data_IF_094485894204
#
_entry.id   IF_094485894204
#
_cell.length_a   1.000
_cell.length_b   1.000
_cell.length_c   1.000
_cell.angle_alpha   90.00
_cell.angle_beta   90.00
_cell.angle_gamma   90.00
#
_symmetry.space_group_name_H-M   'P 1'
#
loop_
_entity.id
_entity.type
_entity.pdbx_description
1 polymer ?
#
# COMPACT_ATOMS: atom_id res chain seq x y z
N UNK A 1 21.37 69.94 -11.63
CA UNK A 1 22.95 69.42 -12.18
C UNK A 1 22.90 68.06 -11.83
N UNK A 2 23.38 67.13 -12.41
CA UNK A 2 23.59 65.63 -11.92
C UNK A 2 24.99 65.69 -12.71
N UNK A 3 25.82 65.51 -11.43
CA UNK A 3 27.30 65.57 -11.80
C UNK A 3 27.59 64.38 -12.44
N UNK A 4 28.40 64.01 -13.58
CA UNK A 4 29.10 63.17 -14.26
C UNK A 4 29.71 62.32 -14.08
N UNK A 5 29.89 61.25 -13.40
CA UNK A 5 30.83 60.36 -13.27
C UNK A 5 32.27 60.40 -13.89
N UNK A 6 33.02 59.93 -12.89
CA UNK A 6 34.61 59.94 -13.61
C UNK A 6 34.71 58.50 -14.79
N UNK A 7 35.76 58.38 -15.51
CA UNK A 7 35.67 56.91 -16.14
C UNK A 7 36.35 55.61 -15.42
N UNK A 8 36.98 56.66 -14.32
CA UNK A 8 37.50 55.64 -13.42
C UNK A 8 36.58 55.07 -12.43
N UNK A 9 35.64 56.20 -11.65
CA UNK A 9 34.53 55.71 -11.11
C UNK A 9 33.13 54.63 -11.86
N UNK A 10 33.59 55.17 -13.18
CA UNK A 10 32.27 54.04 -14.09
C UNK A 10 33.22 52.31 -14.24
N UNK A 11 34.19 52.39 -14.46
CA UNK A 11 35.01 50.96 -14.56
C UNK A 11 34.76 50.44 -12.80
N UNK A 12 35.10 51.35 -11.86
CA UNK A 12 35.33 50.84 -10.33
C UNK A 12 33.35 50.24 -10.25
N UNK A 13 32.44 50.89 -10.53
CA UNK A 13 31.39 50.32 -10.36
C UNK A 13 30.97 49.12 -11.63
N UNK A 14 31.26 48.91 -12.36
CA UNK A 14 31.40 48.15 -13.45
C UNK A 14 32.34 46.39 -12.91
N UNK A 15 33.11 46.88 -12.37
CA UNK A 15 33.92 45.59 -11.63
C UNK A 15 32.83 44.78 -10.50
N UNK A 16 32.59 46.40 -9.75
CA UNK A 16 31.45 45.41 -8.31
C UNK A 16 30.27 45.07 -8.68
N UNK A 17 29.80 45.60 -10.16
CA UNK A 17 28.68 44.71 -10.86
C UNK A 17 28.89 43.26 -11.02
N UNK A 18 30.39 43.00 -11.33
CA UNK A 18 30.32 41.85 -12.30
C UNK A 18 30.81 40.79 -11.23
N UNK A 19 31.31 41.53 -9.67
CA UNK A 19 31.38 40.74 -8.64
C UNK A 19 29.99 40.51 -7.65
N UNK A 20 29.65 41.32 -7.77
CA UNK A 20 28.40 40.99 -7.18
C UNK A 20 27.43 40.32 -7.77
N UNK A 21 27.55 39.98 -9.27
CA UNK A 21 26.39 38.95 -10.25
C UNK A 21 27.49 37.30 -10.15
N UNK A 22 28.93 37.46 -10.27
CA UNK A 22 29.01 35.81 -9.58
C UNK A 22 28.88 35.77 -8.15
N UNK A 23 29.14 36.51 -7.44
CA UNK A 23 28.71 36.16 -6.22
C UNK A 23 27.45 35.66 -6.23
N UNK A 24 26.32 36.80 -6.21
CA UNK A 24 25.15 35.86 -6.66
C UNK A 24 24.73 34.67 -7.64
N UNK A 25 25.09 34.19 -8.57
CA UNK A 25 25.69 33.23 -9.64
C UNK A 25 25.44 31.83 -8.54
N UNK A 26 26.94 31.89 -7.61
CA UNK A 26 27.55 31.09 -7.25
C UNK A 26 26.59 30.88 -6.05
N UNK A 27 26.25 32.01 -4.72
CA UNK A 27 24.94 31.85 -4.09
C UNK A 27 23.97 30.84 -4.74
N UNK A 28 23.48 31.28 -5.87
CA UNK A 28 22.19 30.28 -6.12
C UNK A 28 22.56 28.62 -6.62
N UNK A 29 23.71 28.83 -6.87
CA UNK A 29 23.76 27.43 -7.45
C UNK A 29 24.26 26.57 -6.11
N UNK A 30 24.40 26.86 -5.09
CA UNK A 30 24.66 26.34 -3.13
C UNK A 30 23.33 26.41 -3.12
N UNK A 31 22.43 27.03 -3.42
CA UNK A 31 21.23 26.84 -2.49
C UNK A 31 19.99 25.86 -3.51
N UNK A 32 20.61 26.08 -4.86
CA UNK A 32 19.67 24.76 -5.72
C UNK A 32 20.43 23.19 -5.09
N UNK A 33 22.11 23.21 -5.20
CA UNK A 33 22.29 21.78 -4.92
C UNK A 33 21.81 21.56 -3.43
N UNK A 34 21.83 22.56 -2.63
CA UNK A 34 21.36 21.90 -0.93
C UNK A 34 20.24 22.12 -1.28
N UNK A 35 19.06 22.25 -2.32
CA UNK A 35 17.41 21.99 -2.34
C UNK A 35 17.08 20.94 -3.04
N UNK A 36 18.49 20.06 -4.06
CA UNK A 36 18.30 18.97 -4.19
C UNK A 36 18.81 17.77 -3.25
N UNK A 37 19.83 18.76 -2.85
CA UNK A 37 20.34 17.34 -1.35
C UNK A 37 19.14 17.06 -0.61
N UNK A 38 18.78 17.99 -0.16
CA UNK A 38 17.14 18.08 0.80
C UNK A 38 16.43 17.34 0.05
N UNK A 39 15.49 17.25 -1.06
CA UNK A 39 14.64 16.69 -1.30
C UNK A 39 14.82 14.73 -1.70
N UNK A 40 16.22 15.01 -2.55
CA UNK A 40 16.86 13.53 -2.54
C UNK A 40 17.07 12.84 -0.89
N UNK A 41 17.02 13.75 0.05
CA UNK A 41 17.27 13.00 1.97
C UNK A 41 16.02 12.79 1.90
N UNK A 42 14.66 13.49 1.82
CA UNK A 42 13.38 13.43 2.11
C UNK A 42 13.11 12.34 1.36
N UNK A 43 13.22 12.30 -0.26
CA UNK A 43 12.74 10.69 -0.65
C UNK A 43 13.53 9.70 -0.38
N UNK A 44 14.63 9.60 0.12
CA UNK A 44 14.89 8.48 0.10
C UNK A 44 14.64 7.86 2.17
N UNK A 45 14.95 8.72 3.19
CA UNK A 45 14.25 9.09 4.24
C UNK A 45 12.16 8.40 4.12
N UNK A 46 11.45 8.86 3.19
CA UNK A 46 10.25 8.44 2.98
C UNK A 46 10.01 6.77 2.34
N UNK A 47 10.90 6.63 1.41
CA UNK A 47 11.49 5.32 1.13
C UNK A 47 11.14 4.04 1.76
N UNK A 48 12.48 4.52 2.90
CA UNK A 48 12.67 3.63 3.80
C UNK A 48 11.60 3.61 5.18
N UNK A 49 11.14 4.83 5.16
CA UNK A 49 9.72 4.70 6.29
C UNK A 49 9.20 3.88 5.89
N UNK A 50 8.90 3.37 4.84
CA UNK A 50 7.44 3.28 3.89
C UNK A 50 8.19 1.37 3.98
N UNK A 51 9.04 1.18 3.87
CA UNK A 51 9.37 -0.24 3.74
C UNK A 51 9.52 -0.67 5.05
N UNK A 52 9.56 -0.22 6.16
CA UNK A 52 9.68 0.04 7.54
C UNK A 52 8.64 -0.35 8.11
N UNK A 53 7.51 0.25 7.77
CA UNK A 53 5.93 -0.32 8.08
C UNK A 53 5.31 -1.40 7.17
N UNK A 54 5.64 -1.33 6.58
CA UNK A 54 5.14 -2.83 5.61
C UNK A 54 5.99 -4.01 6.57
N UNK A 55 7.20 -4.06 6.55
CA UNK A 55 7.61 -5.06 7.49
C UNK A 55 8.07 -4.63 9.06
N UNK A 56 6.57 -4.23 9.46
CA UNK A 56 6.75 -3.84 10.97
C UNK A 56 5.88 -5.47 11.57
N UNK A 57 6.35 -6.62 11.50
CA UNK A 57 5.93 -7.80 11.69
C UNK A 57 5.47 -7.75 13.44
N UNK A 58 5.98 -6.57 14.49
CA UNK A 58 5.37 -6.92 15.86
C UNK A 58 4.58 -5.32 15.73
N UNK A 59 4.16 -4.97 14.97
CA UNK A 59 2.56 -3.64 14.53
C UNK A 59 1.40 -4.53 15.46
N UNK A 60 0.61 -3.52 16.01
CA UNK A 60 -0.65 -4.01 16.92
C UNK A 60 -1.48 -4.18 15.35
N UNK A 61 -2.62 -5.47 15.51
CA UNK A 61 -3.46 -5.61 14.75
C UNK A 61 -4.63 -4.25 14.54
N UNK A 62 -5.24 -3.93 14.25
CA UNK A 62 -5.81 -2.97 14.56
C UNK A 62 -7.30 -3.71 14.88
N UNK A 63 -7.87 -2.83 15.25
CA UNK A 63 -9.33 -3.58 15.65
C UNK A 63 -10.81 -3.95 15.01
N UNK A 64 -10.71 -2.50 14.12
CA UNK A 64 -12.16 -2.21 13.22
C UNK A 64 -12.31 -3.42 12.14
N UNK A 65 -11.29 -4.23 11.76
CA UNK A 65 -11.46 -5.21 11.23
C UNK A 65 -12.88 -6.03 10.82
N UNK A 66 -13.10 -6.60 10.49
CA UNK A 66 -14.51 -7.92 10.70
C UNK A 66 -14.14 -8.69 11.98
N UNK A 67 -15.52 -9.23 12.61
CA UNK A 67 -14.93 -10.05 13.54
C UNK A 67 -14.20 -11.34 13.10
N UNK A 68 -14.91 -12.10 11.85
CA UNK A 68 -14.39 -13.23 11.31
C UNK A 68 -12.96 -13.37 11.34
N UNK A 69 -12.72 -11.54 10.69
CA UNK A 69 -11.24 -11.31 10.31
C UNK A 69 -10.46 -11.63 11.38
N UNK A 70 -10.89 -11.28 12.93
CA UNK A 70 -10.34 -11.16 13.80
C UNK A 70 -10.38 -12.24 14.64
N UNK A 71 -11.09 -13.29 14.16
CA UNK A 71 -11.22 -14.20 14.76
C UNK A 71 -9.53 -15.16 14.41
N UNK A 72 -9.17 -15.02 13.45
CA UNK A 72 -7.76 -15.05 12.66
C UNK A 72 -6.72 -14.63 13.73
N UNK A 73 -6.90 -13.44 14.07
CA UNK A 73 -5.64 -12.51 15.10
C UNK A 73 -4.30 -13.60 15.32
N UNK A 74 -4.68 -14.71 16.14
CA UNK A 74 -3.10 -15.21 17.05
C UNK A 74 -2.40 -16.00 15.54
N UNK A 75 -3.38 -16.20 14.71
CA UNK A 75 -2.36 -16.81 13.13
C UNK A 75 -2.00 -15.79 12.44
N UNK A 76 -2.77 -14.77 12.16
CA UNK A 76 -2.30 -13.56 11.71
C UNK A 76 -0.63 -12.66 12.51
N UNK A 77 -1.10 -12.66 13.79
CA UNK A 77 0.62 -12.26 13.96
C UNK A 77 1.59 -13.19 14.06
N UNK A 78 1.46 -14.41 13.91
CA UNK A 78 2.21 -15.72 13.62
C UNK A 78 2.39 -15.59 12.40
N UNK A 79 2.04 -15.64 11.18
CA UNK A 79 2.57 -15.50 9.71
C UNK A 79 2.57 -14.22 9.39
N UNK A 80 2.38 -12.79 10.50
CA UNK A 80 2.94 -11.83 10.27
C UNK A 80 4.46 -11.94 10.44
N UNK A 81 4.82 -12.93 11.63
CA UNK A 81 6.32 -12.92 12.07
C UNK A 81 7.21 -13.79 11.05
N UNK A 82 6.47 -14.96 10.56
CA UNK A 82 6.84 -16.06 9.71
C UNK A 82 7.40 -15.21 8.19
N UNK A 83 6.30 -14.50 7.89
CA UNK A 83 7.10 -13.74 6.61
C UNK A 83 7.46 -12.08 6.46
N UNK A 84 7.83 -11.60 7.71
CA UNK A 84 8.24 -10.65 7.94
C UNK A 84 7.69 -9.08 7.22
N UNK A 85 5.78 -9.12 7.72
CA UNK A 85 5.17 -8.19 7.21
C UNK A 85 4.20 -7.75 8.12
N UNK A 86 3.65 -6.70 8.13
CA UNK A 86 2.91 -6.11 9.16
C UNK A 86 1.72 -7.01 9.29
N UNK A 87 0.67 -7.19 10.15
CA UNK A 87 -0.32 -7.99 10.42
C UNK A 87 -1.09 -7.57 9.82
N UNK A 88 -1.46 -6.51 9.75
CA UNK A 88 -2.20 -5.54 9.20
C UNK A 88 -2.23 -5.73 7.55
N UNK A 89 -1.19 -6.08 6.65
CA UNK A 89 -1.18 -6.41 5.87
C UNK A 89 -2.25 -7.69 5.23
N UNK A 90 -2.24 -8.73 5.89
CA UNK A 90 -2.71 -9.99 5.60
C UNK A 90 -4.13 -9.00 6.17
N UNK A 91 -4.62 -9.27 7.39
CA UNK A 91 -5.79 -8.32 7.81
C UNK A 91 -6.93 -7.83 6.54
N UNK A 92 -5.90 -6.91 5.82
CA UNK A 92 -6.12 -5.61 4.55
C UNK A 92 -6.95 -7.19 3.31
N UNK A 93 -5.62 -7.60 2.85
CA UNK A 93 -6.46 -9.09 2.16
C UNK A 93 -7.00 -9.92 2.24
N UNK A 94 -6.72 -9.69 3.57
CA UNK A 94 -7.90 -10.99 4.21
C UNK A 94 -9.84 -10.75 4.12
N UNK A 95 -9.80 -9.56 4.32
CA UNK A 95 -10.42 -8.48 4.99
C UNK A 95 -11.54 -8.53 3.43
N UNK A 96 -10.84 -8.44 2.34
CA UNK A 96 -11.18 -7.47 1.40
C UNK A 96 -11.50 -9.19 0.09
N UNK A 97 -10.61 -10.04 0.35
CA UNK A 97 -10.54 -11.09 -0.53
C UNK A 97 -12.03 -12.32 0.09
N UNK A 98 -12.09 -12.78 0.99
CA UNK A 98 -12.91 -13.47 1.91
C UNK A 98 -13.80 -13.38 3.01
N UNK A 99 -13.48 -11.86 3.89
CA UNK A 99 -13.87 -11.12 4.79
C UNK A 99 -13.65 -12.50 6.23
N UNK A 100 -12.54 -13.10 6.19
CA UNK A 100 -12.35 -14.52 6.82
C UNK A 100 -12.49 -15.64 6.57
N UNK A 101 -13.43 -15.52 5.56
CA UNK A 101 -13.47 -17.08 5.10
C UNK A 101 -12.55 -18.05 4.65
N UNK A 102 -12.07 -19.03 5.21
CA UNK A 102 -11.35 -20.18 5.20
C UNK A 102 -11.47 -20.83 3.51
N UNK A 103 -13.06 -21.27 3.52
CA UNK A 103 -13.18 -22.01 1.96
C UNK A 103 -14.03 -21.40 1.07
N UNK A 104 -13.74 -19.76 1.32
CA UNK A 104 -14.60 -19.07 0.01
C UNK A 104 -14.02 -19.53 -1.49
N UNK A 105 -14.61 -19.34 -2.25
CA UNK A 105 -14.28 -19.92 -3.50
C UNK A 105 -15.06 -18.64 -4.39
N UNK A 106 -14.17 -18.27 -5.31
CA UNK A 106 -14.96 -17.02 -6.27
C UNK A 106 -15.68 -17.58 -7.96
N UNK A 107 -16.20 -17.01 -8.37
CA UNK A 107 -16.77 -16.99 -9.62
C UNK A 107 -15.79 -17.30 -10.68
N UNK A 108 -14.59 -17.01 -10.32
CA UNK A 108 -13.29 -17.13 -11.64
C UNK A 108 -12.43 -18.15 -10.68
N UNK A 109 -13.15 -18.78 -9.71
CA UNK A 109 -12.03 -20.20 -9.16
C UNK A 109 -11.01 -19.90 -7.95
N UNK A 110 -10.90 -18.27 -7.71
CA UNK A 110 -10.15 -18.33 -6.70
C UNK A 110 -10.19 -18.95 -4.93
N UNK A 111 -9.53 -19.21 -4.72
CA UNK A 111 -10.13 -20.02 -3.45
C UNK A 111 -9.38 -19.20 -1.87
N UNK A 112 -10.09 -19.72 -0.65
CA UNK A 112 -9.76 -19.36 0.52
C UNK A 112 -9.39 -18.14 1.04
N UNK A 113 -8.40 -17.94 2.17
CA UNK A 113 -8.59 -16.72 2.91
C UNK A 113 -8.08 -15.58 2.22
N UNK A 114 -7.12 -16.05 1.35
CA UNK A 114 -6.77 -14.38 0.61
C UNK A 114 -7.02 -14.79 -0.85
N UNK A 115 -7.67 -15.47 -1.17
CA UNK A 115 -8.40 -15.65 -2.72
C UNK A 115 -7.66 -15.88 -3.68
N UNK A 116 -6.17 -17.01 -3.13
CA UNK A 116 -5.41 -17.24 -4.34
C UNK A 116 -5.67 -18.44 -5.56
N UNK A 117 -5.51 -17.90 -6.69
CA UNK A 117 -5.58 -18.60 -7.76
C UNK A 117 -5.50 -19.87 -7.60
N UNK A 118 -5.79 -21.27 -8.37
CA UNK A 118 -5.22 -22.62 -8.61
C UNK A 118 -3.71 -22.85 -9.19
N UNK A 119 -3.14 -21.65 -9.97
CA UNK A 119 -2.33 -21.73 -10.75
C UNK A 119 -0.78 -21.68 -9.96
N UNK A 120 -1.44 -20.64 -8.62
CA UNK A 120 -0.30 -20.40 -7.18
C UNK A 120 0.24 -21.93 -6.45
N UNK A 121 -0.73 -23.02 -6.86
CA UNK A 121 -0.33 -23.65 -5.79
C UNK A 121 -0.05 -25.20 -6.71
N UNK A 122 1.64 -25.38 -6.14
CA UNK A 122 1.60 -26.97 -6.69
C UNK A 122 0.72 -28.20 -6.40
N UNK A 123 0.99 -29.38 -7.62
CA UNK A 123 0.03 -30.51 -7.33
C UNK A 123 0.02 -31.12 -6.15
N UNK A 124 -1.72 -31.13 -5.23
CA UNK A 124 -1.46 -31.70 -4.46
C UNK A 124 -1.47 -31.13 -3.11
N UNK A 125 -1.64 -29.35 -2.84
CA UNK A 125 -1.43 -28.57 -1.76
C UNK A 125 -2.96 -28.28 -1.32
N UNK A 126 -3.59 -28.19 -0.34
CA UNK A 126 -4.86 -28.19 0.03
C UNK A 126 -5.17 -26.54 0.30
N UNK A 127 -5.31 -25.83 -0.92
CA UNK A 127 -5.87 -24.46 -1.27
C UNK A 127 -6.46 -23.50 -0.05
N UNK A 128 -7.44 -24.70 0.62
CA UNK A 128 -8.45 -23.97 1.66
C UNK A 128 -7.63 -23.86 2.96
N UNK A 129 -6.76 -24.95 3.17
CA UNK A 129 -6.20 -24.97 4.46
C UNK A 129 -5.32 -23.44 4.74
N UNK A 130 -5.29 -22.75 5.83
CA UNK A 130 -5.17 -21.28 5.97
C UNK A 130 -4.25 -21.29 6.06
N UNK A 131 -3.30 -22.21 6.48
CA UNK A 131 -1.60 -21.98 6.50
C UNK A 131 -0.78 -22.18 5.11
N UNK A 132 -1.55 -23.15 4.24
CA UNK A 132 -1.31 -23.07 2.91
C UNK A 132 -1.14 -21.71 1.89
N UNK A 133 -2.89 -21.48 2.21
CA UNK A 133 -3.37 -20.78 1.42
C UNK A 133 -2.42 -19.13 1.72
N UNK A 134 -2.45 -18.98 2.72
CA UNK A 134 -2.09 -17.55 3.07
C UNK A 134 -0.52 -17.67 3.44
N UNK A 135 0.02 -18.96 3.39
CA UNK A 135 1.60 -18.61 2.37
C UNK A 135 1.62 -18.84 0.89
N UNK A 136 0.86 -19.21 0.31
CA UNK A 136 0.74 -18.86 -1.01
C UNK A 136 -0.17 -17.05 -1.70
N UNK A 137 -0.53 -16.97 -0.75
CA UNK A 137 -1.34 -15.47 -1.05
C UNK A 137 0.15 -14.42 -0.46
N UNK A 138 0.90 -14.77 0.22
CA UNK A 138 2.07 -14.22 0.60
C UNK A 138 3.00 -13.62 -0.17
N UNK A 139 3.36 -15.25 -1.02
CA UNK A 139 4.21 -15.27 -1.97
C UNK A 139 3.85 -14.47 -3.10
N UNK A 140 2.69 -14.30 -3.43
CA UNK A 140 2.15 -13.67 -4.47
C UNK A 140 2.23 -11.96 -4.08
N UNK A 141 2.06 -11.40 -2.95
CA UNK A 141 2.20 -10.48 -2.35
C UNK A 141 3.42 -9.49 -2.57
N UNK A 142 4.49 -10.67 -1.74
CA UNK A 142 6.04 -10.68 -2.01
C UNK A 142 6.97 -10.17 -3.56
N UNK A 143 5.99 -10.95 -4.53
CA UNK A 143 6.59 -10.97 -5.64
C UNK A 143 5.91 -9.51 -5.96
N UNK A 144 4.67 -8.96 -5.87
CA UNK A 144 3.72 -8.14 -6.41
C UNK A 144 5.21 -6.64 -5.81
N UNK A 145 5.23 -6.46 -4.18
CA UNK A 145 6.02 -5.53 -3.61
C UNK A 145 7.57 -5.85 -4.39
N UNK A 146 8.09 -6.62 -4.21
CA UNK A 146 9.44 -6.50 -4.66
C UNK A 146 9.84 -6.57 -6.58
N UNK A 147 9.02 -6.91 -7.25
CA UNK A 147 9.49 -7.56 -8.42
C UNK A 147 8.69 -6.19 -9.27
N UNK A 148 7.07 -5.86 -8.79
CA UNK A 148 6.56 -4.93 -9.48
C UNK A 148 6.58 -3.46 -9.14
N UNK A 149 6.58 -3.26 -7.95
CA UNK A 149 5.94 -2.68 -7.45
C UNK A 149 7.14 -1.46 -6.86
N UNK A 150 8.13 -1.90 -6.58
CA UNK A 150 9.77 -0.81 -5.73
C UNK A 150 9.21 -0.65 -4.43
N UNK A 151 8.65 -1.40 -3.27
CA UNK A 151 8.09 -1.41 -2.32
C UNK A 151 6.60 -0.64 -2.00
N UNK A 152 6.52 -0.04 -3.40
CA UNK A 152 4.98 0.67 -3.03
C UNK A 152 4.01 -0.05 -2.52
N UNK A 153 3.47 -0.21 -1.39
CA UNK A 153 2.25 -0.91 -0.56
C UNK A 153 1.06 -0.97 -1.32
N UNK A 154 0.43 0.03 -2.35
CA UNK A 154 -0.88 0.61 -3.25
C UNK A 154 -0.57 0.27 -3.99
N UNK A 155 0.72 -0.04 -5.23
CA UNK A 155 0.94 -0.76 -6.18
C UNK A 155 1.11 -2.22 -6.25
N UNK A 156 1.70 -2.77 -4.99
CA UNK A 156 1.81 -4.17 -4.52
C UNK A 156 0.50 -4.62 -4.26
N UNK A 157 -0.81 -4.11 -3.96
CA UNK A 157 -1.85 -4.51 -3.66
C UNK A 157 -2.83 -4.35 -4.90
N UNK A 158 -2.56 -3.54 -5.67
CA UNK A 158 -3.10 -3.18 -6.83
C UNK A 158 -2.69 -4.52 -8.00
N UNK A 159 -1.32 -4.64 -7.93
CA UNK A 159 -0.61 -5.86 -8.17
C UNK A 159 -0.84 -7.44 -8.10
N UNK A 160 -1.59 -7.31 -6.81
CA UNK A 160 -2.26 -8.51 -6.21
C UNK A 160 -3.26 -9.05 -6.57
N UNK A 161 -4.35 -8.30 -6.61
CA UNK A 161 -5.57 -8.17 -7.55
C UNK A 161 -5.74 -8.18 -9.05
N UNK A 162 -4.85 -7.22 -9.91
CA UNK A 162 -5.12 -7.16 -11.15
C UNK A 162 -3.52 -7.99 -11.81
N UNK A 163 -2.60 -8.52 -11.20
CA UNK A 163 -1.58 -8.80 -12.03
C UNK A 163 -0.63 -7.55 -12.47
N UNK A 164 0.71 -8.34 -12.77
CA UNK A 164 1.69 -7.61 -12.45
C UNK A 164 1.57 -6.37 -13.49
N UNK A 165 1.18 -6.81 -14.50
CA UNK A 165 0.95 -5.49 -15.96
C UNK A 165 0.33 -4.38 -15.79
N UNK A 166 -0.44 -4.02 -14.04
CA UNK A 166 -0.71 -3.14 -13.66
C UNK A 166 0.22 -1.90 -13.10
N UNK A 167 1.23 -2.11 -12.93
CA UNK A 167 2.50 -1.70 -12.51
C UNK A 167 2.80 -0.54 -13.25
N UNK A 168 2.64 -1.35 -14.43
CA UNK A 168 3.18 -0.69 -15.75
C UNK A 168 2.26 0.25 -16.77
N UNK A 169 1.11 0.15 -16.13
CA UNK A 169 -0.02 1.04 -16.66
C UNK A 169 -0.57 2.44 -16.00
N UNK A 170 -1.35 3.63 -16.82
CA UNK A 170 -1.84 4.95 -15.97
C UNK A 170 -2.78 3.72 -15.39
N UNK A 171 -2.75 4.44 -14.02
CA UNK A 171 -4.03 3.78 -13.02
C UNK A 171 -5.74 4.37 -13.64
N UNK A 172 -5.74 5.24 -14.52
CA UNK A 172 -7.30 5.21 -15.20
C UNK A 172 -7.31 3.97 -16.32
N UNK A 173 -6.44 3.04 -16.71
CA UNK A 173 -6.63 2.00 -17.36
C UNK A 173 -6.66 1.06 -16.70
N UNK A 174 -6.48 1.06 -15.56
CA UNK A 174 -6.69 -0.33 -14.28
C UNK A 174 -8.34 -0.83 -14.82
N UNK A 175 -8.54 -2.23 -14.66
CA UNK A 175 -9.69 -2.82 -14.28
C UNK A 175 -10.46 -1.85 -13.24
N UNK A 176 -12.54 -1.98 -13.52
CA UNK A 176 -12.55 -1.35 -12.30
C UNK A 176 -12.67 -1.70 -10.74
N UNK A 177 -12.57 -2.96 -10.56
CA UNK A 177 -12.47 -3.75 -9.59
C UNK A 177 -11.17 -3.83 -8.80
N UNK A 178 -9.74 -3.74 -9.99
CA UNK A 178 -8.34 -3.45 -9.41
C UNK A 178 -8.20 -1.74 -8.72
N UNK A 179 -8.81 -0.92 -9.47
CA UNK A 179 -8.52 0.52 -8.83
C UNK A 179 -10.00 0.24 -7.54
N UNK A 180 -11.04 -0.29 -7.15
CA UNK A 180 -11.72 -0.77 -6.38
C UNK A 180 -10.82 -0.87 -5.15
N UNK A 181 -10.08 -2.44 -5.37
CA UNK A 181 -9.13 -3.12 -4.69
C UNK A 181 -8.39 -2.34 -3.86
N UNK A 182 -7.68 -1.28 -4.55
CA UNK A 182 -6.21 -0.17 -4.14
C UNK A 182 -7.23 0.75 -3.42
N UNK A 183 -7.83 1.13 -3.69
CA UNK A 183 -8.80 2.51 -3.12
C UNK A 183 -9.23 1.73 -1.39
N UNK A 184 -9.67 0.64 -1.49
CA UNK A 184 -9.69 0.34 -0.23
C UNK A 184 -8.88 -0.40 0.63
N UNK A 185 -7.74 -0.93 0.07
CA UNK A 185 -6.63 -1.61 0.87
C UNK A 185 -5.73 -0.22 0.94
N UNK A 186 -5.52 0.74 -0.14
CA UNK A 186 -4.63 1.84 0.81
C UNK A 186 -5.08 2.73 1.71
N UNK A 187 -7.00 2.90 1.85
CA UNK A 187 -7.64 3.13 2.62
C UNK A 187 -7.34 3.04 4.22
N UNK A 188 -7.48 1.67 4.23
CA UNK A 188 -7.66 0.96 5.37
C UNK A 188 -6.05 0.93 6.11
N UNK A 189 -5.13 0.74 5.24
CA UNK A 189 -4.21 1.10 5.59
C UNK A 189 -3.76 2.31 5.95
N UNK A 190 -4.13 3.42 5.52
CA UNK A 190 -3.49 4.80 5.97
C UNK A 190 -4.76 4.74 7.44
N UNK A 191 -5.80 4.44 7.46
CA UNK A 191 -6.39 4.22 8.89
C UNK A 191 -5.35 3.23 9.81
N UNK A 192 -4.88 2.60 9.42
CA UNK A 192 -3.96 1.98 10.19
C UNK A 192 -2.70 1.91 10.77
N UNK A 193 -2.22 3.31 9.96
CA UNK A 193 -0.62 4.07 9.87
C UNK A 193 -1.31 5.22 10.45
N UNK A 194 -2.48 5.62 10.73
CA UNK A 194 -2.78 6.76 11.08
C UNK A 194 -3.35 6.11 13.06
N UNK A 195 -3.01 5.05 13.08
CA UNK A 195 -4.08 4.60 14.43
C UNK A 195 -5.54 4.61 14.99
N UNK A 196 -6.11 4.67 13.72
CA UNK A 196 -7.48 4.87 13.71
C UNK A 196 -8.44 3.94 14.95
N UNK A 197 -9.11 4.09 15.58
CA UNK A 197 -9.94 2.93 16.10
C UNK A 197 -10.74 2.23 15.30
N UNK A 198 -11.79 3.22 14.36
CA UNK A 198 -12.52 3.00 13.47
C UNK A 198 -11.74 3.14 11.88
N UNK A 199 -12.20 2.27 10.76
CA UNK A 199 -12.28 2.79 9.77
C UNK A 199 -13.61 3.52 8.78
N UNK A 200 -13.54 4.28 8.53
CA UNK A 200 -14.41 4.94 7.71
C UNK A 200 -14.36 3.86 6.07
N UNK A 201 -13.02 3.75 5.99
CA UNK A 201 -12.95 2.93 4.61
C UNK A 201 -13.58 1.75 4.16
N UNK A 202 -13.35 1.30 5.91
CA UNK A 202 -14.03 -0.39 5.91
C UNK A 202 -15.86 -0.29 5.55
N UNK A 203 -16.18 0.89 6.28
CA UNK A 203 -17.66 0.87 6.24
C UNK A 203 -18.16 1.34 4.87
N UNK A 204 -17.47 1.99 3.72
CA UNK A 204 -17.84 2.78 2.84
C UNK A 204 -17.57 0.98 1.63
N UNK A 205 -16.26 0.66 1.99
CA UNK A 205 -16.23 -1.25 1.41
C UNK A 205 -17.49 -2.04 1.83
N UNK A 206 -17.90 -2.11 2.96
CA UNK A 206 -18.64 -2.64 3.45
C UNK A 206 -19.96 -2.57 2.89
N UNK A 207 -20.86 -1.25 2.45
CA UNK A 207 -21.54 -0.75 2.43
C UNK A 207 -21.66 -0.50 0.24
N UNK A 208 -20.08 -0.65 0.03
CA UNK A 208 -19.78 -1.30 -1.65
C UNK A 208 -20.29 -2.32 -2.10
N UNK A 209 -21.21 -3.18 -0.94
CA UNK A 209 -21.02 -4.92 -1.40
C UNK A 209 -20.36 -5.80 -0.85
N UNK A 210 -18.90 -5.18 -0.23
CA UNK A 210 -17.89 -6.13 0.49
C UNK A 210 -18.88 -6.45 1.76
N UNK A 211 -19.96 -6.48 2.07
CA UNK A 211 -20.57 -7.21 3.26
C UNK A 211 -20.97 -8.54 2.65
N UNK A 212 -21.33 -8.62 1.08
CA UNK A 212 -21.80 -9.82 0.80
C UNK A 212 -21.00 -10.66 1.02
N UNK A 213 -19.47 -10.71 1.48
CA UNK A 213 -18.51 -11.48 1.73
C UNK A 213 -18.44 -11.97 2.63
N UNK A 214 -18.52 -11.03 3.99
CA UNK A 214 -18.52 -11.49 5.16
C UNK A 214 -19.99 -12.01 5.61
N UNK A 215 -21.18 -12.63 4.77
CA UNK A 215 -22.23 -12.90 5.34
C UNK A 215 -21.82 -14.59 5.67
N UNK A 216 -21.97 -15.32 6.77
CA UNK A 216 -21.94 -16.50 6.66
C UNK A 216 -23.15 -17.26 5.51
N UNK A 217 -22.41 -18.11 4.75
CA UNK A 217 -23.35 -18.72 3.85
C UNK A 217 -24.10 -19.95 4.58
N UNK A 218 -23.70 -20.29 6.21
CA UNK A 218 -24.13 -21.45 6.36
C UNK A 218 -25.42 -20.86 7.50
N UNK A 219 -25.54 -19.62 7.92
CA UNK A 219 -26.29 -18.91 8.56
C UNK A 219 -27.82 -18.61 7.86
N UNK A 220 -27.75 -19.02 6.38
CA UNK A 220 -29.04 -18.80 5.92
C UNK A 220 -30.11 -20.59 5.76
N UNK A 221 -29.49 -21.37 6.67
CA UNK A 221 -29.83 -22.88 6.71
C UNK A 221 -30.95 -23.14 8.03
N UNK A 222 -30.94 -22.00 8.57
CA UNK A 222 -31.36 -22.28 10.08
C UNK A 222 -33.13 -21.33 10.27
N UNK A 223 -33.47 -21.32 8.91
CA UNK A 223 -34.80 -20.16 9.02
C UNK A 223 -36.26 -21.08 7.69
N UNK A 224 -36.13 -22.50 8.20
CA UNK A 224 -37.22 -22.79 7.94
C UNK A 224 -38.35 -23.30 9.13
N UNK A 225 -39.49 -22.57 9.23
CA UNK A 225 -39.90 -22.77 10.52
C UNK A 225 -40.59 -24.75 10.41
N UNK A 226 -40.77 -25.31 11.18
CA UNK A 226 -41.25 -26.33 10.93
C UNK A 226 -43.04 -26.06 11.03
N UNK A 227 -43.57 -27.10 9.89
CA UNK A 227 -44.85 -27.39 10.11
C UNK A 227 -45.54 -27.28 11.40
#
# INVERSE_FOLDING_TARGET
MAKKLTKKEQEAFQRQRRRRRKMLAGAGILVLAAALILGIYESLFVSESEAQQITDSDAPLASFYNPRVLSWRSRILKWAKEYDVNPNVIAIVMQIESCGDPVAISGAGALGLMQVMPFHFPNGENMIDPDTNVRRGMGVFYECLTQFADWDLGLALACYNGGPSVTMMDPSQWAAETRAYYRWATGMWEDVVNHNETSQTLSDWLEAGGSNLCTDPSATTSAQPAE
#
